data_IF_414956358328
#
_entry.id   IF_414956358328
#
_cell.length_a   1.000
_cell.length_b   1.000
_cell.length_c   1.000
_cell.angle_alpha   90.00
_cell.angle_beta   90.00
_cell.angle_gamma   90.00
#
_symmetry.space_group_name_H-M   'P 1'
#
loop_
_entity.id
_entity.type
_entity.pdbx_description
1 polymer ?
#
# COMPACT_ATOMS: atom_id res chain seq x y z
N UNK A 1 7.57 -24.51 -12.63
CA UNK A 1 7.10 -22.71 -12.67
C UNK A 1 8.53 -22.40 -12.47
N UNK A 2 8.17 -20.92 -12.94
CA UNK A 2 9.16 -19.84 -12.65
C UNK A 2 9.00 -19.08 -11.13
N UNK A 3 9.90 -19.17 -10.42
CA UNK A 3 9.98 -18.28 -9.20
C UNK A 3 10.20 -16.53 -9.64
N UNK A 4 8.90 -16.13 -9.69
CA UNK A 4 8.67 -14.48 -10.22
C UNK A 4 9.40 -13.37 -9.06
N UNK A 5 9.71 -12.58 -9.03
CA UNK A 5 9.77 -11.21 -8.02
C UNK A 5 9.45 -10.07 -8.05
N UNK A 6 8.23 -9.75 -6.96
CA UNK A 6 8.01 -8.92 -7.23
C UNK A 6 8.34 -7.85 -5.95
N UNK A 7 7.80 -6.49 -6.07
CA UNK A 7 7.75 -5.34 -4.65
C UNK A 7 6.80 -4.41 -4.98
N UNK A 8 6.56 -4.68 -3.81
CA UNK A 8 5.31 -3.99 -2.94
C UNK A 8 5.64 -2.92 -2.90
N UNK A 9 5.24 -1.28 -3.35
CA UNK A 9 5.71 -0.28 -3.08
C UNK A 9 4.39 0.12 -2.53
N UNK A 10 4.32 0.90 -1.38
CA UNK A 10 3.56 1.67 -0.87
C UNK A 10 3.56 3.08 -0.60
N UNK A 11 3.19 4.12 -1.05
CA UNK A 11 3.55 5.46 -0.90
C UNK A 11 2.36 6.36 -0.58
N UNK A 12 2.21 7.47 -0.18
CA UNK A 12 1.63 8.72 -0.17
C UNK A 12 1.19 9.21 -1.86
N UNK A 13 0.09 9.15 -2.46
CA UNK A 13 -0.25 10.16 -3.53
C UNK A 13 0.43 11.45 -3.24
N UNK A 14 1.16 11.50 -4.63
CA UNK A 14 1.39 12.97 -4.74
C UNK A 14 0.72 14.44 -4.35
N UNK A 15 -0.55 13.93 -4.38
CA UNK A 15 -1.96 14.79 -3.90
C UNK A 15 -1.58 15.38 -2.00
N UNK A 16 -0.98 14.07 -1.34
CA UNK A 16 -1.19 13.84 -0.44
C UNK A 16 -2.70 13.63 0.51
N UNK A 17 -3.41 13.37 -0.74
CA UNK A 17 -5.02 12.69 -0.57
C UNK A 17 -5.25 10.99 -0.07
N UNK A 18 -4.50 10.38 0.04
CA UNK A 18 -4.45 9.13 -0.04
C UNK A 18 -3.41 7.99 -0.34
N UNK A 19 -3.25 6.60 0.07
CA UNK A 19 -2.61 5.78 -0.28
C UNK A 19 -2.37 5.40 -1.54
N UNK A 20 -1.20 5.31 -2.24
CA UNK A 20 -1.21 3.86 -3.26
C UNK A 20 -0.44 2.92 -2.88
N UNK A 21 -0.54 1.91 -3.18
CA UNK A 21 -0.50 0.71 -3.12
C UNK A 21 0.23 -0.02 -4.66
N UNK A 22 1.46 -0.17 -5.27
CA UNK A 22 1.46 -0.54 -6.70
C UNK A 22 2.73 -2.28 -6.26
N UNK A 23 2.28 -2.61 -7.03
CA UNK A 23 3.06 -3.81 -6.96
C UNK A 23 3.80 -4.53 -8.54
N UNK A 24 5.27 -4.56 -8.28
CA UNK A 24 5.65 -4.10 -9.80
C UNK A 24 5.98 -5.79 -9.94
N UNK A 25 6.11 -5.92 -11.08
CA UNK A 25 7.27 -7.39 -10.86
C UNK A 25 8.23 -7.43 -11.83
N UNK A 26 9.23 -8.46 -11.93
CA UNK A 26 10.59 -8.51 -12.51
C UNK A 26 10.80 -7.76 -13.55
N UNK A 27 10.14 -7.51 -14.33
CA UNK A 27 10.40 -6.30 -15.64
C UNK A 27 10.13 -5.22 -15.04
N UNK A 28 9.37 -4.39 -13.67
CA UNK A 28 9.13 -3.21 -13.46
C UNK A 28 7.75 -2.96 -14.01
N UNK A 29 6.54 -3.90 -13.94
CA UNK A 29 5.63 -3.48 -14.65
C UNK A 29 4.34 -3.92 -14.08
N UNK A 30 3.56 -2.88 -13.10
CA UNK A 30 2.59 -3.09 -12.46
C UNK A 30 1.79 -4.05 -12.74
N UNK A 31 2.42 -5.17 -11.71
CA UNK A 31 1.05 -6.35 -12.12
C UNK A 31 -0.34 -6.42 -11.32
N UNK A 32 -0.16 -5.05 -10.20
CA UNK A 32 -1.30 -5.05 -9.48
C UNK A 32 -1.21 -3.68 -8.58
N UNK A 33 -2.09 -2.91 -8.45
CA UNK A 33 -2.40 -2.09 -7.55
C UNK A 33 -3.59 -1.36 -6.99
N UNK A 34 -3.56 -0.48 -5.88
CA UNK A 34 -4.50 -0.24 -4.91
C UNK A 34 -4.07 1.01 -4.61
N UNK A 35 -5.44 1.52 -4.64
CA UNK A 35 -5.39 3.55 -4.17
C UNK A 35 -6.62 3.37 -2.78
N UNK A 36 -6.33 3.73 -2.05
CA UNK A 36 -7.28 4.43 -0.51
C UNK A 36 -6.94 5.87 -0.49
N UNK A 37 -8.08 7.12 -0.79
CA UNK A 37 -8.68 8.07 -0.60
C UNK A 37 -9.00 8.32 1.49
N UNK A 38 -8.00 9.50 1.84
CA UNK A 38 -7.83 9.18 3.37
C UNK A 38 -9.55 10.01 3.55
N UNK A 39 -10.12 10.48 2.44
CA UNK A 39 -11.61 11.32 2.57
C UNK A 39 -12.16 10.67 2.57
N UNK A 40 -12.36 9.37 2.19
CA UNK A 40 -13.47 8.47 2.10
C UNK A 40 -13.39 7.53 3.60
N UNK A 41 -12.17 7.87 4.62
CA UNK A 41 -12.12 7.80 5.67
C UNK A 41 -12.11 8.56 6.93
N UNK A 42 -12.44 10.14 6.20
CA UNK A 42 -12.97 10.78 7.20
C UNK A 42 -11.07 11.75 8.10
N UNK A 43 -9.75 10.64 7.44
CA UNK A 43 -8.47 11.68 7.66
C UNK A 43 -8.42 12.54 6.40
N UNK A 44 -6.90 13.45 7.03
CA UNK A 44 -6.42 13.89 6.14
C UNK A 44 -4.55 13.91 6.59
N UNK A 45 -3.66 14.05 5.60
CA UNK A 45 -2.12 13.99 5.81
C UNK A 45 -2.40 15.17 6.49
N UNK A 46 -1.46 15.51 7.56
CA UNK A 46 -1.37 16.83 8.44
C UNK A 46 0.11 16.80 8.45
N UNK A 47 0.53 16.53 7.92
CA UNK A 47 2.38 16.31 7.45
C UNK A 47 2.98 17.75 7.08
N UNK A 48 3.61 18.28 6.58
CA UNK A 48 4.13 19.63 6.34
C UNK A 48 4.23 19.49 4.86
N UNK A 49 3.51 18.92 3.97
CA UNK A 49 3.94 18.45 2.61
C UNK A 49 5.12 17.55 2.55
N UNK A 50 5.76 16.98 3.11
CA UNK A 50 6.07 15.64 3.42
C UNK A 50 5.75 14.60 3.61
N UNK A 51 5.77 13.95 2.36
CA UNK A 51 5.28 12.52 2.01
C UNK A 51 6.21 11.64 3.22
N UNK A 52 5.34 10.43 3.90
CA UNK A 52 6.08 8.83 4.32
C UNK A 52 6.63 8.49 3.68
N UNK A 53 8.21 8.14 4.29
CA UNK A 53 8.48 7.45 3.45
C UNK A 53 8.30 6.17 3.28
N UNK A 54 8.53 5.84 1.72
CA UNK A 54 7.80 4.60 0.57
C UNK A 54 8.08 3.65 1.65
N UNK A 55 7.35 2.85 1.99
CA UNK A 55 7.21 1.27 2.28
C UNK A 55 7.75 0.65 1.05
N UNK A 56 8.33 -0.26 0.79
CA UNK A 56 8.34 -1.32 -0.29
C UNK A 56 9.42 -2.58 0.37
N UNK A 57 8.17 -3.75 0.08
CA UNK A 57 8.68 -4.83 0.33
C UNK A 57 8.74 -5.58 -0.73
N UNK A 58 9.63 -6.23 -0.88
CA UNK A 58 10.31 -7.76 -2.21
C UNK A 58 10.00 -9.26 -1.97
N UNK A 59 9.04 -9.53 -3.03
CA UNK A 59 9.01 -11.05 -2.70
C UNK A 59 9.22 -11.91 -3.77
N UNK A 60 9.53 -12.93 -3.36
CA UNK A 60 9.91 -13.95 -4.62
C UNK A 60 8.59 -15.10 -4.40
N UNK A 61 7.97 -15.51 -5.06
CA UNK A 61 6.75 -16.18 -5.11
C UNK A 61 6.62 -16.58 -6.70
N UNK A 62 5.75 -17.99 -6.85
CA UNK A 62 5.71 -18.14 -8.05
C UNK A 62 4.26 -18.26 -7.86
N UNK A 63 3.39 -17.18 -8.31
CA UNK A 63 1.66 -17.38 -8.51
C UNK A 63 1.41 -16.74 -9.94
N UNK A 64 0.34 -16.89 -10.56
CA UNK A 64 -0.51 -16.79 -11.90
C UNK A 64 -0.85 -15.50 -11.34
N UNK A 65 -1.34 -14.81 -10.51
CA UNK A 65 -2.20 -13.85 -10.03
C UNK A 65 -1.77 -13.05 -9.59
N UNK A 66 -1.65 -11.70 -8.85
CA UNK A 66 -1.49 -11.06 -8.00
C UNK A 66 -3.03 -10.11 -7.25
N UNK A 67 -3.19 -9.56 -6.54
CA UNK A 67 -4.23 -9.08 -5.49
C UNK A 67 -3.50 -7.89 -4.25
N UNK A 68 -3.16 -7.22 -4.39
CA UNK A 68 -3.32 -6.14 -3.58
C UNK A 68 -4.48 -5.35 -2.77
N UNK A 69 -4.76 -6.12 -1.24
CA UNK A 69 -5.59 -5.59 -0.68
C UNK A 69 -5.24 -4.97 0.42
N UNK A 70 -6.56 -3.95 0.77
CA UNK A 70 -6.20 -2.65 2.20
C UNK A 70 -6.82 -2.99 2.50
N UNK A 71 -7.07 -3.09 4.08
CA UNK A 71 -7.78 -2.98 5.16
C UNK A 71 -7.67 -2.23 6.14
N UNK A 72 -8.53 -0.90 6.15
CA UNK A 72 -8.32 -0.43 7.92
C UNK A 72 -8.48 -0.52 8.91
N UNK A 73 -7.99 -0.72 9.80
CA UNK A 73 -8.54 -1.29 11.22
C UNK A 73 -8.02 -0.49 12.41
N UNK A 74 -8.57 0.01 12.47
CA UNK A 74 -8.71 1.21 13.85
C UNK A 74 -7.93 1.95 13.22
N UNK A 75 -6.83 2.80 13.66
CA UNK A 75 -5.66 3.61 13.30
C UNK A 75 -4.64 3.21 12.74
N UNK A 76 -4.58 2.67 11.70
CA UNK A 76 -4.26 1.69 10.69
C UNK A 76 -4.12 1.50 9.36
N UNK A 77 -3.70 0.98 8.27
CA UNK A 77 -3.80 0.67 6.93
C UNK A 77 -3.02 -0.54 7.48
N UNK A 78 -3.73 -1.81 6.53
CA UNK A 78 -3.05 -2.95 6.55
C UNK A 78 -3.07 -3.27 4.68
N UNK A 79 -1.62 -3.44 4.30
CA UNK A 79 -1.83 -3.53 2.67
C UNK A 79 -1.36 -4.91 3.21
N UNK A 80 -2.11 -5.75 1.83
CA UNK A 80 -1.56 -7.37 1.87
C UNK A 80 -1.47 -7.56 0.49
N UNK A 81 -0.46 -8.36 0.40
CA UNK A 81 -0.14 -8.94 -1.16
C UNK A 81 -0.85 -10.17 -1.54
N UNK A 82 -1.74 -10.26 -1.95
CA UNK A 82 -2.16 -12.17 -2.29
C UNK A 82 -1.63 -12.31 -3.59
N UNK A 83 -1.00 -13.82 -3.26
CA UNK A 83 -0.42 -14.36 -5.01
C UNK A 83 -1.41 -15.31 -5.05
N UNK A 84 -2.33 -15.93 -5.88
CA UNK A 84 -3.11 -16.96 -5.84
C UNK A 84 -3.91 -16.88 -4.76
N UNK A 85 -4.07 -16.18 -4.39
CA UNK A 85 -5.12 -16.12 -3.36
C UNK A 85 -4.16 -16.54 -1.67
N UNK A 86 -3.25 -16.88 -1.53
CA UNK A 86 -2.34 -17.12 -0.40
C UNK A 86 -1.56 -15.44 -0.09
N UNK A 87 -1.41 -15.16 0.92
CA UNK A 87 -0.32 -13.90 1.71
C UNK A 87 0.56 -13.97 1.58
N UNK A 88 1.57 -13.31 0.23
CA UNK A 88 2.90 -13.57 -0.09
C UNK A 88 3.67 -12.51 0.79
N UNK A 89 2.97 -10.84 1.11
CA UNK A 89 3.57 -10.10 1.74
C UNK A 89 2.31 -9.08 3.02
N UNK A 90 2.73 -8.56 4.15
CA UNK A 90 1.83 -7.91 4.36
C UNK A 90 2.94 -6.49 5.10
N UNK A 91 2.46 -5.22 5.01
CA UNK A 91 2.73 -3.85 4.93
C UNK A 91 1.63 -3.18 5.76
N UNK A 92 1.92 -2.18 6.78
CA UNK A 92 1.53 -2.20 7.79
C UNK A 92 1.58 -0.37 8.59
N UNK A 93 0.87 0.04 7.75
CA UNK A 93 0.73 1.48 8.36
C UNK A 93 0.19 2.00 9.11
N UNK A 94 0.48 3.28 9.69
CA UNK A 94 -0.02 3.50 10.78
C UNK A 94 -0.52 5.14 11.18
N UNK A 95 -1.35 5.59 11.58
CA UNK A 95 -1.97 6.70 11.35
C UNK A 95 -0.14 8.42 12.29
N UNK A 96 -0.03 7.09 13.11
CA UNK A 96 0.98 8.29 13.11
C UNK A 96 2.20 8.34 12.62
N UNK A 97 2.69 7.18 11.83
CA UNK A 97 4.06 7.42 11.43
C UNK A 97 3.33 7.96 9.76
N UNK A 98 2.21 8.02 9.25
CA UNK A 98 2.02 8.66 8.24
C UNK A 98 1.37 10.12 8.59
N UNK A 99 1.64 10.39 9.72
CA UNK A 99 1.02 12.01 10.66
C UNK A 99 -0.78 12.03 10.04
N UNK A 100 -1.18 11.22 9.80
CA UNK A 100 -2.69 11.04 9.21
C UNK A 100 -3.72 11.86 10.96
N UNK A 101 -4.22 12.34 10.63
CA UNK A 101 -5.10 13.27 11.37
C UNK A 101 -6.86 13.32 10.94
N UNK A 102 -7.51 13.26 12.12
CA UNK A 102 -8.76 13.25 11.54
C UNK A 102 -9.40 14.48 10.91
N UNK A 103 -10.46 14.77 9.97
CA UNK A 103 -10.97 15.66 9.53
C UNK A 103 -12.13 15.91 10.51
N UNK A 104 -11.98 17.11 11.55
CA UNK A 104 -13.20 17.23 12.56
C UNK A 104 -13.97 18.16 11.53
N UNK A 105 -15.39 17.78 11.39
CA UNK A 105 -16.21 18.56 10.06
C UNK A 105 -16.68 19.53 11.18
#
# INVERSE_FOLDING_TARGET
MSMQTYTLQVEETETHDGISADVYDEDDIIAASTHVAYDDHGLKATGDGRSPETATETVTADVLSLDVQVERIDDRFEFRLLGDGEELARESVTNEEWRLDRIEE
#
